data_IF_914030549748
#
_entry.id   IF_914030549748
#
_cell.length_a   1.000
_cell.length_b   1.000
_cell.length_c   1.000
_cell.angle_alpha   90.00
_cell.angle_beta   90.00
_cell.angle_gamma   90.00
#
_symmetry.space_group_name_H-M   'P 1'
#
loop_
_entity.id
_entity.type
_entity.pdbx_description
1 polymer ?
#
# COMPACT_ATOMS: atom_id res chain seq x y z
N UNK A 1 47.51 68.56 -4.03
CA UNK A 1 47.65 67.56 -3.15
C UNK A 1 46.39 67.64 -2.30
N UNK A 2 45.84 66.79 -2.34
CA UNK A 2 44.66 66.18 -1.16
C UNK A 2 43.54 65.52 -1.54
N UNK A 3 44.11 63.80 -1.30
CA UNK A 3 42.43 62.93 -2.15
C UNK A 3 42.17 62.49 -0.51
N UNK A 4 41.02 62.92 -0.39
CA UNK A 4 39.78 62.24 1.18
C UNK A 4 39.54 60.81 0.98
N UNK A 5 40.08 60.19 0.80
CA UNK A 5 39.72 58.71 1.26
C UNK A 5 38.84 58.48 2.03
N UNK A 6 37.28 58.29 1.87
CA UNK A 6 36.14 58.06 2.53
C UNK A 6 36.21 56.43 2.75
N UNK A 7 36.84 55.59 3.89
CA UNK A 7 36.56 54.48 3.81
C UNK A 7 35.04 53.98 4.81
N UNK A 8 34.09 53.20 4.70
CA UNK A 8 33.22 52.87 5.29
C UNK A 8 33.12 52.01 6.14
N UNK A 9 32.66 52.18 7.12
CA UNK A 9 32.67 51.12 8.76
C UNK A 9 32.28 49.96 8.40
N UNK A 10 33.26 49.31 8.25
CA UNK A 10 33.35 48.12 8.95
C UNK A 10 32.40 47.24 10.02
N UNK A 11 31.15 47.00 9.94
CA UNK A 11 30.19 45.85 10.51
C UNK A 11 31.14 45.03 11.39
N UNK A 12 32.16 45.15 12.29
CA UNK A 12 32.45 43.67 12.73
C UNK A 12 31.27 43.43 13.70
N UNK A 13 30.20 42.51 13.20
CA UNK A 13 29.41 41.70 14.07
C UNK A 13 30.52 40.32 14.92
N UNK A 14 30.77 41.14 16.17
CA UNK A 14 31.40 39.68 17.25
C UNK A 14 30.29 39.06 17.84
N UNK A 15 30.17 37.96 17.12
CA UNK A 15 28.93 37.06 17.96
C UNK A 15 29.84 36.85 19.38
N UNK A 16 28.63 37.18 20.44
CA UNK A 16 29.25 36.91 21.43
C UNK A 16 29.17 35.29 22.28
N UNK A 17 30.28 34.90 22.72
CA UNK A 17 30.30 33.07 22.63
C UNK A 17 29.05 32.97 24.02
N UNK A 18 28.12 32.59 23.09
CA UNK A 18 26.78 32.35 23.72
C UNK A 18 27.33 30.75 24.98
N UNK A 19 26.94 31.14 25.93
CA UNK A 19 27.05 30.37 27.12
C UNK A 19 26.57 28.81 26.88
N UNK A 20 27.33 27.87 27.34
CA UNK A 20 26.88 26.52 27.42
C UNK A 20 25.48 26.12 27.17
N UNK A 21 25.47 26.46 28.56
CA UNK A 21 23.98 25.92 29.28
C UNK A 21 22.71 27.06 27.58
N UNK A 22 23.16 28.21 27.08
CA UNK A 22 22.31 28.76 26.18
C UNK A 22 22.57 27.99 24.73
N UNK A 23 23.64 27.00 24.43
CA UNK A 23 23.45 26.15 23.50
C UNK A 23 21.99 24.77 23.93
N UNK A 24 22.70 24.19 25.00
CA UNK A 24 21.98 23.02 25.32
C UNK A 24 20.03 23.59 25.28
N UNK A 25 20.08 24.61 26.21
CA UNK A 25 18.66 25.78 25.90
C UNK A 25 17.89 25.26 24.39
N UNK A 26 18.88 25.86 23.81
CA UNK A 26 18.62 25.51 22.27
C UNK A 26 18.37 24.10 21.58
N UNK A 27 19.28 23.25 21.68
CA UNK A 27 19.16 21.99 21.77
C UNK A 27 17.78 21.46 22.68
N UNK A 28 17.62 21.37 23.42
CA UNK A 28 16.44 20.77 24.31
C UNK A 28 14.94 21.66 23.74
N UNK A 29 15.20 22.56 23.54
CA UNK A 29 13.82 23.28 22.72
C UNK A 29 13.44 22.67 21.28
N UNK A 30 14.47 22.08 20.65
CA UNK A 30 14.41 21.14 19.22
C UNK A 30 14.06 20.01 19.32
N UNK A 31 14.66 19.43 20.43
CA UNK A 31 14.83 18.17 20.67
C UNK A 31 13.37 17.65 21.07
N UNK A 32 12.78 18.04 22.37
CA UNK A 32 12.36 17.64 22.97
C UNK A 32 10.73 18.03 22.37
N UNK A 33 10.27 19.30 21.40
CA UNK A 33 9.00 18.76 20.35
C UNK A 33 9.27 17.89 19.34
N UNK A 34 10.31 17.74 18.56
CA UNK A 34 10.39 16.54 17.26
C UNK A 34 9.94 15.07 18.57
N UNK A 35 10.53 14.90 19.49
CA UNK A 35 10.35 13.64 20.50
C UNK A 35 8.78 13.80 20.65
N UNK A 36 8.20 14.54 21.34
CA UNK A 36 7.08 14.72 21.73
C UNK A 36 5.82 14.44 20.46
N UNK A 37 6.41 14.79 19.12
CA UNK A 37 5.59 14.83 17.80
C UNK A 37 5.79 13.01 17.39
N UNK A 38 6.89 12.47 17.54
CA UNK A 38 7.28 11.13 17.02
C UNK A 38 6.12 10.21 18.20
N UNK A 39 6.04 10.61 19.50
CA UNK A 39 5.42 9.69 20.36
C UNK A 39 3.97 9.87 20.17
N UNK A 40 3.35 11.17 19.83
CA UNK A 40 1.80 11.46 19.85
C UNK A 40 2.00 10.71 18.41
N UNK A 41 2.42 10.27 17.18
CA UNK A 41 2.23 9.89 16.26
C UNK A 41 1.96 8.51 16.07
N UNK A 42 3.26 7.57 16.89
CA UNK A 42 3.06 6.22 17.68
C UNK A 42 2.12 5.82 18.47
N UNK A 43 1.59 6.86 19.57
CA UNK A 43 0.68 6.64 20.25
C UNK A 43 -0.66 6.32 19.79
N UNK A 44 -0.96 7.36 18.06
CA UNK A 44 -1.84 6.96 17.31
C UNK A 44 -2.02 6.48 16.76
N UNK A 45 -1.04 5.49 16.37
CA UNK A 45 -1.41 4.67 15.19
C UNK A 45 -1.67 5.10 13.85
N UNK A 46 -0.94 6.43 13.78
CA UNK A 46 -1.50 7.12 12.40
C UNK A 46 -0.17 6.54 11.06
N UNK A 47 1.01 5.88 11.65
CA UNK A 47 1.72 5.46 10.43
C UNK A 47 1.56 4.21 10.50
N UNK A 48 1.01 2.82 10.97
CA UNK A 48 0.25 1.61 10.54
C UNK A 48 -0.38 2.14 9.48
N UNK A 49 -1.78 3.02 9.92
CA UNK A 49 -3.03 3.38 8.35
C UNK A 49 -2.66 3.90 7.31
N UNK A 50 -1.48 4.67 7.67
CA UNK A 50 -0.86 5.24 6.61
C UNK A 50 0.27 3.91 5.55
N UNK A 51 0.76 2.85 6.48
CA UNK A 51 1.82 1.72 5.50
C UNK A 51 0.36 1.14 5.22
N UNK A 52 -0.92 0.40 5.63
CA UNK A 52 -1.64 -0.24 4.70
C UNK A 52 -1.94 0.24 3.71
N UNK A 53 -2.26 1.34 3.85
CA UNK A 53 -2.96 1.56 2.32
C UNK A 53 -1.98 2.33 1.32
N UNK A 54 -0.16 2.38 1.75
CA UNK A 54 0.48 2.09 0.67
C UNK A 54 0.85 0.98 0.25
N UNK A 55 0.23 -0.46 0.94
CA UNK A 55 0.37 -1.68 0.32
C UNK A 55 0.30 -2.71 -0.92
N UNK A 56 -0.97 -1.83 -1.42
CA UNK A 56 -1.48 -2.37 -2.59
C UNK A 56 -1.33 -0.65 -3.41
N UNK A 57 -0.20 -0.85 -3.89
CA UNK A 57 0.68 0.52 -4.98
C UNK A 57 -0.47 0.21 -6.28
N UNK A 58 -0.07 0.99 -6.94
CA UNK A 58 -0.35 1.48 -8.54
C UNK A 58 0.40 0.10 -9.19
N UNK A 59 1.27 -0.13 -8.95
CA UNK A 59 1.97 -1.18 -9.22
C UNK A 59 1.58 -2.66 -8.88
N UNK A 60 0.65 -3.06 -7.92
CA UNK A 60 0.54 -4.42 -7.83
C UNK A 60 -0.44 -4.81 -8.89
N UNK A 61 -1.33 -3.54 -9.16
CA UNK A 61 -2.34 -4.28 -10.54
C UNK A 61 -1.63 -4.62 -11.87
N UNK A 62 -0.36 -4.16 -11.66
CA UNK A 62 0.70 -4.72 -13.02
C UNK A 62 0.94 -6.50 -12.83
N UNK A 63 1.44 -6.45 -11.12
CA UNK A 63 2.33 -7.61 -10.77
C UNK A 63 1.21 -8.98 -11.09
N UNK A 64 0.89 -9.63 -11.58
CA UNK A 64 0.39 -11.05 -11.80
C UNK A 64 0.49 -11.84 -10.23
N UNK A 65 1.27 -11.58 -9.49
CA UNK A 65 1.80 -12.27 -8.10
C UNK A 65 1.44 -11.67 -7.22
N UNK A 66 0.84 -10.49 -6.99
CA UNK A 66 0.44 -9.38 -6.11
C UNK A 66 -1.06 -9.24 -6.41
N UNK A 67 -1.44 -9.41 -7.45
CA UNK A 67 -2.76 -9.27 -7.80
C UNK A 67 -3.29 -10.32 -7.02
N UNK A 68 -2.91 -11.51 -7.85
CA UNK A 68 -3.31 -12.64 -7.16
C UNK A 68 -3.77 -12.99 -5.58
N UNK A 69 -2.65 -13.09 -5.19
CA UNK A 69 -2.63 -12.64 -3.38
C UNK A 69 -3.55 -11.90 -2.93
N UNK A 70 -3.40 -10.73 -3.59
CA UNK A 70 -4.30 -9.87 -2.91
C UNK A 70 -5.56 -10.29 -3.09
N UNK A 71 -6.40 -10.64 -4.16
CA UNK A 71 -7.43 -11.06 -4.86
C UNK A 71 -7.65 -12.29 -3.60
N UNK A 72 -7.19 -13.59 -3.35
CA UNK A 72 -6.92 -14.57 -2.84
C UNK A 72 -7.73 -14.38 -1.29
N UNK A 73 -6.75 -13.13 -1.19
CA UNK A 73 -7.23 -12.69 0.60
C UNK A 73 -8.15 -11.98 0.52
N UNK A 74 -9.23 -11.21 -0.02
CA UNK A 74 -10.27 -10.31 -0.73
C UNK A 74 -11.42 -11.60 -0.65
N UNK A 75 -11.04 -12.67 -1.54
CA UNK A 75 -12.42 -13.44 -2.27
C UNK A 75 -12.30 -14.10 -0.50
N UNK A 76 -11.41 -14.83 -0.03
CA UNK A 76 -11.44 -15.57 1.33
C UNK A 76 -12.14 -14.70 2.38
N UNK A 77 -12.05 -13.51 2.67
CA UNK A 77 -11.96 -12.35 4.06
C UNK A 77 -13.82 -12.03 3.74
N UNK A 78 -14.27 -11.83 2.12
CA UNK A 78 -15.94 -11.21 1.58
C UNK A 78 -16.58 -13.03 2.13
N UNK A 79 -15.91 -14.17 1.89
CA UNK A 79 -16.78 -15.39 2.25
C UNK A 79 -17.22 -15.59 0.85
N UNK A 80 -16.92 -15.77 0.11
CA UNK A 80 -16.93 -15.43 -1.69
C UNK A 80 -16.86 -17.37 -1.80
N UNK A 81 -16.47 -17.79 -0.62
CA UNK A 81 -15.95 -19.64 -0.80
C UNK A 81 -16.31 -19.91 0.65
N UNK A 82 -16.89 -21.13 0.77
CA UNK A 82 -16.40 -21.86 2.00
C UNK A 82 -14.54 -22.81 2.05
N UNK A 83 -13.95 -22.23 1.12
CA UNK A 83 -12.82 -23.08 0.82
C UNK A 83 -11.54 -22.52 1.18
N UNK A 84 -10.92 -23.45 2.11
CA UNK A 84 -9.48 -22.29 2.62
C UNK A 84 -9.18 -22.05 1.14
N UNK A 85 -8.05 -20.61 1.73
CA UNK A 85 -7.33 -20.02 0.73
C UNK A 85 -6.29 -20.96 -0.32
N UNK A 86 -5.52 -21.94 0.44
CA UNK A 86 -4.88 -23.04 -0.10
C UNK A 86 -5.60 -24.18 -1.27
N UNK A 87 -7.10 -23.89 -0.87
CA UNK A 87 -8.09 -24.74 -2.16
C UNK A 87 -8.49 -23.77 -2.92
N UNK A 88 -7.85 -22.82 -3.18
CA UNK A 88 -8.26 -22.09 -3.79
C UNK A 88 -7.17 -22.06 -5.49
N UNK A 89 -7.43 -22.33 -6.34
CA UNK A 89 -6.73 -21.90 -7.82
C UNK A 89 -7.25 -20.55 -8.64
N UNK A 90 -6.11 -19.77 -8.94
CA UNK A 90 -6.59 -18.57 -9.83
C UNK A 90 -5.53 -18.71 -10.94
N UNK A 91 -6.87 -18.55 -12.02
CA UNK A 91 -5.89 -19.17 -13.35
C UNK A 91 -5.81 -17.82 -14.17
N UNK A 92 -4.96 -16.97 -14.13
CA UNK A 92 -5.08 -15.92 -14.95
C UNK A 92 -4.98 -16.19 -16.38
N UNK A 93 -6.08 -15.55 -16.72
CA UNK A 93 -6.01 -15.88 -19.06
C UNK A 93 -5.37 -14.60 -19.54
N UNK A 94 -4.27 -15.51 -20.32
CA UNK A 94 -2.87 -14.57 -20.93
C UNK A 94 -3.89 -13.84 -22.34
N UNK A 95 -4.45 -14.60 -22.77
CA UNK A 95 -5.54 -14.15 -23.78
C UNK A 95 -5.98 -12.93 -24.09
N UNK A 96 -6.76 -12.33 -22.88
CA UNK A 96 -6.90 -11.07 -22.59
C UNK A 96 -6.02 -9.35 -22.85
N UNK A 97 -6.87 -8.98 -23.07
CA UNK A 97 -6.17 -7.45 -23.39
C UNK A 97 -4.95 -6.77 -22.58
N UNK A 98 -4.12 -5.92 -22.66
CA UNK A 98 -3.23 -5.82 -21.69
C UNK A 98 -3.83 -4.82 -20.34
N UNK A 99 -4.96 -4.10 -20.43
CA UNK A 99 -5.33 -3.51 -19.94
C UNK A 99 -6.73 -4.15 -18.89
N UNK A 100 -7.50 -5.53 -19.54
CA UNK A 100 -8.25 -6.30 -18.66
C UNK A 100 -7.83 -7.25 -18.50
N UNK A 101 -7.75 -8.02 -17.24
CA UNK A 101 -6.81 -9.51 -17.28
C UNK A 101 -8.20 -10.35 -16.26
N UNK A 102 -8.97 -11.27 -17.04
CA UNK A 102 -9.81 -12.52 -16.40
C UNK A 102 -8.59 -13.16 -15.69
N UNK A 103 -9.01 -13.77 -14.33
CA UNK A 103 -9.00 -14.41 -13.41
C UNK A 103 -10.18 -15.25 -12.90
N UNK A 104 -9.57 -17.06 -13.67
CA UNK A 104 -10.65 -17.94 -12.92
C UNK A 104 -10.30 -18.04 -11.81
N UNK A 105 -11.26 -18.34 -10.80
CA UNK A 105 -11.01 -19.16 -9.04
C UNK A 105 -11.78 -20.37 -9.30
N UNK A 106 -11.22 -21.34 -9.51
CA UNK A 106 -11.43 -22.95 -9.23
C UNK A 106 -11.59 -23.08 -7.79
N UNK A 107 -11.79 -23.93 -7.51
CA UNK A 107 -11.86 -25.48 -6.31
C UNK A 107 -10.44 -26.25 -6.87
N UNK A 108 -9.62 -26.20 -5.77
CA UNK A 108 -8.70 -27.23 -6.03
C UNK A 108 -8.84 -28.51 -5.29
N UNK A 109 -9.24 -29.75 -5.57
CA UNK A 109 -9.59 -30.76 -4.81
C UNK A 109 -8.27 -31.62 -4.56
N UNK A 110 -6.99 -31.33 -4.87
CA UNK A 110 -6.17 -31.58 -4.05
C UNK A 110 -5.45 -32.02 -2.59
N UNK A 111 -4.17 -32.60 -2.37
CA UNK A 111 -3.95 -32.83 -1.11
C UNK A 111 -4.98 -33.27 0.01
N UNK A 112 -4.65 -31.63 0.65
CA UNK A 112 -6.00 -32.06 1.83
C UNK A 112 -7.05 -31.33 1.51
N UNK A 113 -7.41 -30.65 0.63
CA UNK A 113 -8.67 -30.06 0.00
C UNK A 113 -9.91 -31.49 -0.04
N UNK A 114 -10.71 -31.44 0.52
CA UNK A 114 -11.78 -31.63 -0.02
C UNK A 114 -12.55 -32.20 -1.18
N UNK A 115 -13.50 -32.45 -1.49
CA UNK A 115 -13.54 -33.00 -2.75
C UNK A 115 -13.35 -33.86 -4.07
N UNK A 116 -13.94 -34.02 -5.25
CA UNK A 116 -13.16 -35.11 -6.63
C UNK A 116 -12.12 -34.19 -6.96
N UNK A 117 -11.38 -35.32 -7.05
CA UNK A 117 -9.74 -35.10 -7.45
C UNK A 117 -9.99 -34.79 -8.88
N UNK A 118 -10.75 -35.42 -9.93
CA UNK A 118 -11.14 -35.38 -11.15
C UNK A 118 -11.47 -34.48 -11.80
N UNK A 119 -12.88 -33.64 -10.84
CA UNK A 119 -13.49 -32.17 -11.46
C UNK A 119 -12.44 -31.29 -10.50
N UNK A 120 -12.23 -29.72 -11.68
CA UNK A 120 -12.22 -28.62 -11.21
C UNK A 120 -13.17 -28.14 -11.35
N UNK A 121 -13.99 -27.45 -10.33
CA UNK A 121 -15.23 -26.55 -10.23
C UNK A 121 -14.85 -25.07 -10.45
N UNK A 122 -15.52 -24.73 -11.31
CA UNK A 122 -15.42 -22.90 -11.58
C UNK A 122 -16.34 -22.70 -10.29
N UNK A 123 -16.16 -21.71 -9.52
CA UNK A 123 -16.51 -21.18 -8.62
C UNK A 123 -16.85 -19.47 -9.35
N UNK A 124 -15.94 -18.85 -10.06
CA UNK A 124 -16.34 -17.39 -10.67
C UNK A 124 -15.04 -17.30 -11.17
N UNK A 125 -15.25 -15.89 -12.41
CA UNK A 125 -14.31 -14.84 -12.86
C UNK A 125 -14.42 -13.82 -11.84
N UNK A 126 -12.80 -13.47 -12.00
CA UNK A 126 -12.71 -12.04 -11.53
C UNK A 126 -12.27 -11.27 -12.95
N UNK A 127 -12.93 -9.99 -13.13
CA UNK A 127 -12.40 -9.49 -14.07
C UNK A 127 -11.92 -8.03 -13.73
N UNK A 128 -10.45 -7.89 -14.25
CA UNK A 128 -9.72 -6.61 -13.73
C UNK A 128 -9.49 -5.83 -14.93
N UNK A 129 -10.03 -4.49 -14.46
CA UNK A 129 -9.31 -3.73 -14.97
C UNK A 129 -7.91 -2.82 -14.76
N UNK A 130 -7.12 -2.80 -15.12
CA UNK A 130 -5.31 -2.32 -14.48
C UNK A 130 -5.23 -0.95 -14.50
N UNK A 131 -6.18 -0.64 -15.88
CA UNK A 131 -6.34 1.00 -16.06
C UNK A 131 -7.27 1.92 -14.96
N UNK A 132 -8.60 1.28 -14.73
CA UNK A 132 -9.45 1.75 -13.97
C UNK A 132 -9.57 1.23 -12.88
N UNK A 133 -8.52 0.38 -12.32
CA UNK A 133 -7.66 -0.04 -10.80
C UNK A 133 -9.14 -0.69 -10.14
N UNK A 134 -9.93 -1.34 -11.10
CA UNK A 134 -11.30 -2.22 -10.79
C UNK A 134 -11.46 -3.25 -10.88
N UNK A 135 -12.07 -4.09 -9.97
CA UNK A 135 -12.12 -5.57 -10.29
C UNK A 135 -13.54 -5.63 -10.22
N UNK A 136 -14.61 -6.91 -11.16
CA UNK A 136 -16.30 -7.39 -10.86
C UNK A 136 -15.78 -8.64 -11.13
N UNK A 137 -16.63 -8.90 -10.25
CA UNK A 137 -16.69 -10.36 -10.24
C UNK A 137 -18.33 -11.18 -10.63
N UNK A 138 -18.84 -12.02 -10.93
CA UNK A 138 -19.42 -12.58 -11.34
C UNK A 138 -20.37 -13.94 -10.08
N UNK A 139 -19.74 -13.78 -8.60
CA UNK A 139 -19.81 -14.33 -8.04
C UNK A 139 -21.84 -14.01 -7.76
N UNK A 140 -21.94 -15.77 -7.43
CA UNK A 140 -23.44 -16.04 -7.27
C UNK A 140 -24.38 -14.93 -8.34
N UNK A 141 -23.69 -15.30 -9.36
CA UNK A 141 -24.45 -14.23 -10.83
C UNK A 141 -23.47 -14.56 -11.74
N UNK A 142 -23.36 -16.29 -12.13
CA UNK A 142 -22.55 -16.65 -13.81
C UNK A 142 -23.04 -15.66 -14.68
N UNK A 143 -21.97 -15.11 -15.31
CA UNK A 143 -21.77 -14.21 -16.10
C UNK A 143 -22.78 -12.46 -16.41
N UNK A 144 -22.71 -12.56 -14.98
CA UNK A 144 -23.15 -10.79 -14.60
C UNK A 144 -22.14 -10.59 -14.12
N UNK A 145 -21.38 -9.60 -14.05
CA UNK A 145 -19.89 -9.04 -13.22
C UNK A 145 -20.66 -7.99 -12.85
N UNK A 146 -20.41 -7.89 -11.62
CA UNK A 146 -20.69 -6.90 -10.64
C UNK A 146 -19.70 -6.42 -9.41
N UNK A 147 -19.70 -5.44 -8.70
CA UNK A 147 -18.34 -5.17 -8.26
C UNK A 147 -18.19 -6.03 -7.02
N UNK A 148 -16.90 -6.24 -6.33
CA UNK A 148 -16.63 -6.89 -5.31
C UNK A 148 -17.71 -6.53 -4.10
N UNK A 149 -18.60 -7.27 -3.40
CA UNK A 149 -18.75 -7.18 -1.97
C UNK A 149 -17.77 -6.75 -0.98
N UNK A 150 -17.85 -5.59 -0.06
CA UNK A 150 -17.13 -4.86 0.57
C UNK A 150 -17.74 -5.51 1.71
#
# INVERSE_FOLDING_TARGET
MTETSNAPPRLTRRRAPLTLRRRILRRVLMVVPMAGLVFLVGRMGWLDQAADKMTFSRMSWFDNTALVEHFRTVVTHNGMTSDAKDCLLFVLNGNDPPDATRIEVLEKHSGSCPGDRNTLPHLFTLQIDRLGQSAQTDWQSPGLFHPLPH
#
